data_IF_548723109195
#
_entry.id   IF_548723109195
#
_cell.length_a   1.000
_cell.length_b   1.000
_cell.length_c   1.000
_cell.angle_alpha   90.00
_cell.angle_beta   90.00
_cell.angle_gamma   90.00
#
_symmetry.space_group_name_H-M   'P 1'
#
loop_
_entity.id
_entity.type
_entity.pdbx_description
1 polymer ?
#
# COMPACT_ATOMS: atom_id res chain seq x y z
N UNK A 1 -9.56 14.85 -46.05
CA UNK A 1 -10.61 15.07 -46.17
C UNK A 1 -11.63 14.91 -45.31
N UNK A 2 -12.59 15.99 -44.96
CA UNK A 2 -13.54 16.42 -43.40
C UNK A 2 -14.56 15.35 -44.15
N UNK A 3 -15.19 14.85 -42.99
CA UNK A 3 -16.59 13.38 -43.17
C UNK A 3 -17.15 14.45 -42.14
N UNK A 4 -18.42 14.90 -42.24
CA UNK A 4 -19.63 15.55 -41.40
C UNK A 4 -19.32 14.46 -40.15
N UNK A 5 -19.58 14.77 -38.92
CA UNK A 5 -20.42 13.80 -38.27
C UNK A 5 -21.29 13.37 -37.87
N UNK A 6 -21.80 12.37 -37.41
CA UNK A 6 -23.05 12.15 -36.83
C UNK A 6 -23.41 12.70 -35.56
N UNK A 7 -24.60 13.10 -35.12
CA UNK A 7 -24.65 13.74 -34.24
C UNK A 7 -24.38 13.25 -32.67
N UNK A 8 -24.33 12.12 -32.86
CA UNK A 8 -23.69 11.35 -31.17
C UNK A 8 -22.35 11.56 -31.02
N UNK A 9 -21.84 11.55 -32.54
CA UNK A 9 -20.39 11.87 -32.37
C UNK A 9 -19.68 13.01 -32.29
N UNK A 10 -20.18 13.90 -32.40
CA UNK A 10 -20.30 15.58 -32.44
C UNK A 10 -19.04 16.12 -31.42
N UNK A 11 -19.18 15.40 -29.90
CA UNK A 11 -17.92 15.27 -29.33
C UNK A 11 -16.70 14.67 -29.25
N UNK A 12 -16.73 13.79 -30.21
CA UNK A 12 -15.27 13.11 -30.59
C UNK A 12 -14.65 13.83 -31.75
N UNK A 13 -14.97 14.71 -32.65
CA UNK A 13 -14.55 15.29 -33.68
C UNK A 13 -13.37 16.29 -33.30
N UNK A 14 -13.51 17.52 -33.90
CA UNK A 14 -12.47 18.62 -33.42
C UNK A 14 -12.60 19.07 -32.04
N UNK A 15 -11.66 19.69 -31.19
CA UNK A 15 -11.94 20.13 -29.93
C UNK A 15 -11.88 21.63 -30.56
N UNK A 16 -13.01 22.31 -29.63
CA UNK A 16 -13.30 23.64 -29.80
C UNK A 16 -13.15 24.45 -28.49
N UNK A 17 -12.08 25.39 -28.14
CA UNK A 17 -12.53 26.08 -27.46
C UNK A 17 -12.68 27.70 -27.22
N UNK A 18 -12.79 27.89 -26.29
CA UNK A 18 -13.25 29.29 -25.93
C UNK A 18 -11.60 29.91 -25.75
N UNK A 19 -11.54 30.91 -26.19
CA UNK A 19 -10.29 31.47 -26.45
C UNK A 19 -10.23 32.53 -27.58
N UNK A 20 -9.50 33.73 -27.25
CA UNK A 20 -8.92 34.89 -27.98
C UNK A 20 -8.11 35.20 -28.42
N UNK A 21 -6.78 33.94 -28.35
CA UNK A 21 -5.92 33.70 -28.82
C UNK A 21 -5.10 33.58 -30.49
N UNK A 22 -4.52 34.30 -30.94
CA UNK A 22 -4.47 34.42 -32.50
C UNK A 22 -3.36 33.23 -32.80
N UNK A 23 -2.46 32.45 -32.20
CA UNK A 23 -1.58 31.57 -32.01
C UNK A 23 -1.56 30.30 -31.21
N UNK A 24 -1.41 29.00 -31.76
CA UNK A 24 -1.58 27.97 -30.65
C UNK A 24 0.53 28.44 -30.07
N UNK A 25 0.36 27.53 -28.72
CA UNK A 25 1.67 27.66 -28.13
C UNK A 25 2.50 26.86 -28.48
N UNK A 26 2.17 25.58 -29.48
CA UNK A 26 3.13 24.93 -30.28
C UNK A 26 2.59 24.75 -31.43
N UNK A 27 3.19 25.56 -32.48
CA UNK A 27 3.31 25.00 -34.25
C UNK A 27 4.60 26.03 -34.78
N UNK A 28 5.25 24.75 -35.50
CA UNK A 28 6.14 25.50 -36.52
C UNK A 28 5.41 26.16 -37.76
N UNK A 29 4.25 25.81 -38.54
CA UNK A 29 3.70 25.92 -38.85
C UNK A 29 2.74 26.51 -38.74
N UNK A 30 1.79 27.71 -39.77
CA UNK A 30 0.72 28.42 -39.93
C UNK A 30 -0.55 27.72 -40.00
N UNK A 31 -1.01 27.89 -38.62
CA UNK A 31 -2.42 26.97 -38.54
C UNK A 31 -3.74 27.53 -39.13
N UNK A 32 -4.63 26.68 -39.46
CA UNK A 32 -6.24 26.93 -40.07
C UNK A 32 -6.74 27.05 -39.02
N UNK A 33 -7.81 28.00 -39.12
CA UNK A 33 -8.68 28.40 -37.08
C UNK A 33 -10.39 28.14 -37.98
N UNK A 34 -11.20 27.58 -37.33
CA UNK A 34 -12.76 28.18 -38.04
C UNK A 34 -13.49 28.82 -36.25
N UNK A 35 -13.58 29.57 -36.50
CA UNK A 35 -13.96 30.77 -35.51
C UNK A 35 -15.27 30.81 -35.94
N UNK A 36 -16.15 30.70 -34.26
CA UNK A 36 -17.75 31.17 -34.32
C UNK A 36 -17.94 31.85 -32.71
N UNK A 37 -17.71 33.03 -33.12
CA UNK A 37 -17.99 34.19 -32.08
C UNK A 37 -16.62 33.88 -30.68
N UNK A 38 -17.07 33.72 -29.78
CA UNK A 38 -15.24 33.34 -29.09
C UNK A 38 -14.91 31.91 -29.29
N UNK A 39 -15.75 31.11 -29.72
CA UNK A 39 -15.48 29.77 -30.15
C UNK A 39 -14.44 29.26 -31.22
N UNK A 40 -13.51 28.67 -30.80
CA UNK A 40 -12.14 28.59 -32.16
C UNK A 40 -11.65 26.88 -32.35
N UNK A 41 -11.91 26.64 -32.92
CA UNK A 41 -11.11 25.07 -33.56
C UNK A 41 -9.86 25.09 -34.76
N UNK A 42 -8.86 24.53 -33.92
CA UNK A 42 -7.88 24.78 -34.67
C UNK A 42 -7.50 23.36 -35.65
N UNK A 43 -6.46 23.67 -36.66
CA UNK A 43 -6.35 22.73 -38.10
C UNK A 43 -4.90 22.82 -37.71
N UNK A 44 -3.80 22.09 -37.82
CA UNK A 44 -2.29 22.47 -37.52
C UNK A 44 -1.74 22.66 -39.18
N UNK A 45 -2.44 21.65 -40.08
CA UNK A 45 -2.20 21.08 -41.57
C UNK A 45 -0.48 20.60 -41.38
N UNK A 46 -0.29 19.66 -40.71
CA UNK A 46 0.46 19.10 -40.54
C UNK A 46 0.69 17.63 -41.32
N UNK A 47 -0.12 17.32 -42.45
CA UNK A 47 -0.61 16.73 -43.28
C UNK A 47 -1.03 15.22 -42.92
N UNK A 48 -1.48 14.19 -43.63
CA UNK A 48 -2.16 13.34 -43.06
C UNK A 48 -1.57 12.23 -42.58
N UNK A 49 0.19 12.17 -42.55
CA UNK A 49 0.58 11.08 -41.42
C UNK A 49 0.74 11.68 -40.46
N UNK A 50 0.44 12.87 -39.82
CA UNK A 50 1.16 13.42 -38.28
C UNK A 50 -0.21 13.65 -37.94
N UNK A 51 -0.33 13.22 -36.31
CA UNK A 51 -1.71 13.55 -35.59
C UNK A 51 -2.17 14.59 -35.35
N UNK A 52 -3.39 15.06 -35.88
CA UNK A 52 -3.64 16.30 -35.43
C UNK A 52 -3.90 16.42 -34.48
N UNK A 53 -3.31 17.30 -33.35
CA UNK A 53 -3.60 18.15 -32.42
C UNK A 53 -5.09 18.33 -32.44
N UNK A 54 -5.27 19.21 -32.87
CA UNK A 54 -7.23 19.67 -33.16
C UNK A 54 -8.36 18.73 -32.83
N UNK A 55 -7.72 17.52 -32.81
CA UNK A 55 -8.89 16.17 -32.75
C UNK A 55 -8.80 15.61 -31.16
N UNK A 56 -10.33 15.35 -31.03
CA UNK A 56 -10.65 14.91 -29.30
C UNK A 56 -9.74 13.69 -29.07
N UNK A 57 -9.15 13.27 -28.20
CA UNK A 57 -8.37 12.21 -27.88
C UNK A 57 -8.76 11.00 -27.32
N UNK A 58 -8.86 9.91 -27.73
CA UNK A 58 -9.19 8.61 -27.67
C UNK A 58 -9.31 8.42 -25.93
N UNK A 59 -10.08 7.94 -26.04
CA UNK A 59 -10.68 7.96 -24.30
C UNK A 59 -11.11 9.00 -23.50
N UNK A 60 -11.53 10.01 -24.27
CA UNK A 60 -11.92 11.20 -23.58
C UNK A 60 -13.57 11.22 -23.54
N UNK A 61 -13.86 11.41 -22.24
CA UNK A 61 -15.21 11.13 -21.61
C UNK A 61 -16.44 12.21 -23.05
N UNK A 62 -17.08 11.43 -23.46
CA UNK A 62 -18.15 11.98 -24.42
C UNK A 62 -19.53 12.11 -24.08
N UNK A 63 -19.59 11.13 -23.01
CA UNK A 63 -21.42 11.45 -22.33
C UNK A 63 -21.48 10.30 -21.20
N UNK A 64 -22.14 10.43 -20.44
CA UNK A 64 -22.57 9.28 -19.45
C UNK A 64 -22.16 8.05 -19.69
N UNK A 65 -21.16 7.10 -19.29
CA UNK A 65 -20.41 6.05 -19.94
C UNK A 65 -19.87 5.92 -21.12
N UNK A 66 -19.55 6.78 -21.75
CA UNK A 66 -19.42 6.72 -22.99
C UNK A 66 -18.04 7.73 -23.08
N UNK A 67 -17.03 7.19 -24.04
CA UNK A 67 -15.71 7.70 -24.60
C UNK A 67 -15.55 8.05 -25.83
N UNK A 68 -14.66 8.80 -26.39
CA UNK A 68 -14.36 8.80 -27.52
C UNK A 68 -13.59 7.58 -28.13
N UNK A 69 -13.70 6.83 -28.88
CA UNK A 69 -12.71 5.74 -29.63
C UNK A 69 -12.91 5.79 -30.99
N UNK A 70 -12.03 6.27 -31.78
CA UNK A 70 -11.30 6.31 -33.34
C UNK A 70 -12.91 7.53 -33.68
N UNK A 71 -12.46 8.48 -32.91
CA UNK A 71 -13.89 9.62 -33.61
C UNK A 71 -14.97 8.96 -33.33
N UNK A 72 -15.24 8.11 -32.63
CA UNK A 72 -16.71 7.79 -32.28
C UNK A 72 -16.91 7.82 -30.68
N UNK A 73 -18.04 8.22 -30.51
CA UNK A 73 -18.71 8.02 -28.86
C UNK A 73 -19.59 7.05 -28.90
N UNK A 74 -18.86 5.88 -28.03
CA UNK A 74 -18.88 4.68 -27.63
C UNK A 74 -19.06 4.87 -26.33
N UNK A 75 -19.66 3.37 -26.04
CA UNK A 75 -20.04 2.90 -24.54
C UNK A 75 -18.57 2.83 -23.85
N UNK A 76 -18.10 2.52 -22.50
CA UNK A 76 -17.30 2.58 -21.54
C UNK A 76 -17.21 0.95 -21.59
N UNK A 77 -18.23 -0.06 -21.35
CA UNK A 77 -18.00 -1.20 -21.62
C UNK A 77 -16.74 -1.86 -22.74
N UNK A 78 -16.47 -1.37 -23.70
CA UNK A 78 -15.68 -2.01 -24.67
C UNK A 78 -13.85 -1.42 -24.24
N UNK A 79 -14.02 -0.76 -23.02
CA UNK A 79 -12.69 -0.98 -22.88
C UNK A 79 -12.13 -2.25 -21.60
N UNK A 80 -13.63 -3.03 -21.39
CA UNK A 80 -13.62 -4.45 -20.76
C UNK A 80 -13.05 -4.03 -19.29
N UNK A 81 -12.65 -2.86 -18.59
CA UNK A 81 -11.98 -2.16 -17.32
C UNK A 81 -13.22 -3.04 -16.18
N UNK A 82 -14.22 -3.07 -16.16
CA UNK A 82 -15.15 -3.51 -15.35
C UNK A 82 -15.60 -5.28 -15.36
N UNK A 83 -15.59 -6.02 -15.93
CA UNK A 83 -14.95 -6.72 -16.52
C UNK A 83 -13.73 -7.89 -15.97
N UNK A 84 -13.05 -7.11 -16.23
CA UNK A 84 -11.34 -7.50 -16.27
C UNK A 84 -11.58 -7.41 -14.40
N UNK A 85 -11.88 -5.78 -13.75
CA UNK A 85 -11.95 -5.93 -12.19
C UNK A 85 -12.56 -7.24 -11.64
N UNK A 86 -13.84 -7.40 -12.13
CA UNK A 86 -14.56 -8.79 -11.20
C UNK A 86 -13.80 -9.90 -11.63
N UNK A 87 -13.52 -10.21 -12.80
CA UNK A 87 -12.76 -11.46 -13.25
C UNK A 87 -11.68 -11.79 -12.46
N UNK A 88 -10.61 -10.87 -12.22
CA UNK A 88 -9.35 -10.95 -11.22
C UNK A 88 -9.42 -10.55 -10.31
N UNK A 89 -9.71 -9.20 -9.67
CA UNK A 89 -9.86 -8.80 -8.27
C UNK A 89 -11.00 -9.40 -7.60
N UNK A 90 -11.75 -10.20 -7.87
CA UNK A 90 -13.33 -10.85 -7.44
C UNK A 90 -14.02 -9.90 -6.97
N UNK A 91 -13.94 -8.62 -7.94
CA UNK A 91 -15.18 -7.58 -7.58
C UNK A 91 -14.68 -6.89 -6.08
N UNK A 92 -13.61 -7.12 -5.44
CA UNK A 92 -12.91 -6.53 -4.16
C UNK A 92 -11.91 -5.91 -4.42
N UNK A 93 -11.44 -5.05 -5.26
CA UNK A 93 -10.24 -4.46 -5.19
C UNK A 93 -10.81 -3.65 -6.58
N UNK A 94 -9.67 -2.85 -7.37
CA UNK A 94 -9.46 -1.73 -8.35
C UNK A 94 -8.21 -2.62 -9.15
N UNK A 95 -8.13 -2.59 -10.49
CA UNK A 95 -6.85 -2.95 -11.33
C UNK A 95 -6.50 -1.37 -11.24
N UNK A 96 -4.90 -1.60 -11.18
CA UNK A 96 -4.19 -0.27 -11.79
C UNK A 96 -3.56 -0.64 -13.34
N UNK A 97 -2.44 0.57 -13.29
CA UNK A 97 -1.89 0.43 -14.73
C UNK A 97 -1.09 -1.21 -14.79
N UNK A 98 -0.76 -1.28 -13.87
CA UNK A 98 0.13 -2.54 -13.60
C UNK A 98 -0.58 -3.75 -13.99
N UNK A 99 -1.53 -3.52 -13.71
CA UNK A 99 -3.41 -4.96 -14.22
C UNK A 99 -2.75 -5.61 -12.67
N UNK A 100 -2.36 -4.92 -11.26
CA UNK A 100 -2.66 -5.52 -9.87
C UNK A 100 -3.64 -4.74 -8.97
N UNK A 101 -4.39 -5.81 -8.60
CA UNK A 101 -5.71 -5.32 -7.76
C UNK A 101 -4.96 -4.87 -6.25
N UNK A 102 -5.74 -3.70 -6.37
CA UNK A 102 -5.38 -2.90 -5.11
C UNK A 102 -7.19 -3.33 -4.37
N UNK A 103 -6.92 -3.85 -3.29
CA UNK A 103 -7.87 -4.48 -2.64
C UNK A 103 -8.66 -3.59 -1.27
N UNK A 104 -9.71 -3.86 -1.58
CA UNK A 104 -10.66 -3.16 -0.75
C UNK A 104 -10.52 -3.72 1.08
N UNK A 105 -10.66 -2.52 2.21
CA UNK A 105 -10.43 -3.08 2.98
C UNK A 105 -11.07 -4.68 3.49
N UNK A 106 -10.34 -5.21 4.05
CA UNK A 106 -11.63 -6.84 4.36
C UNK A 106 -10.85 -7.73 3.64
N UNK A 107 -10.15 -7.10 2.32
CA UNK A 107 -9.39 -8.34 1.74
C UNK A 107 -7.83 -8.03 1.25
N UNK A 108 -7.26 -9.26 0.82
CA UNK A 108 -5.75 -8.38 0.81
C UNK A 108 -5.12 -9.38 -0.78
N UNK A 109 -4.35 -8.82 -1.60
CA UNK A 109 -3.82 -9.23 -2.64
C UNK A 109 -3.45 -10.19 -3.12
N UNK A 110 -2.84 -11.28 -3.61
CA UNK A 110 -2.62 -10.19 -5.34
C UNK A 110 -4.26 -10.24 -5.94
N UNK A 111 -5.54 -10.92 -5.29
CA UNK A 111 -6.82 -11.35 -6.48
C UNK A 111 -7.95 -10.51 -5.36
N UNK A 112 -7.49 -10.45 -3.84
CA UNK A 112 -8.71 -9.86 -3.22
C UNK A 112 -9.65 -10.73 -3.19
N UNK A 113 -9.00 -12.52 -3.11
CA UNK A 113 -10.00 -13.46 -2.93
C UNK A 113 -10.52 -13.99 -1.65
N UNK A 114 -9.16 -13.43 -1.06
CA UNK A 114 -9.40 -13.94 0.78
C UNK A 114 -9.05 -12.82 1.64
N UNK A 115 -9.69 -12.67 2.57
CA UNK A 115 -9.87 -11.94 3.96
C UNK A 115 -8.69 -11.66 4.18
N UNK A 116 -8.28 -10.37 4.46
CA UNK A 116 -7.06 -9.30 4.63
C UNK A 116 -7.39 -7.89 5.08
N UNK A 117 -6.45 -6.76 5.37
CA UNK A 117 -6.71 -5.50 5.60
C UNK A 117 -6.97 -4.61 4.30
N UNK A 118 -6.38 -5.13 3.45
CA UNK A 118 -6.65 -4.13 1.83
C UNK A 118 -5.32 -3.95 0.89
N UNK A 119 -4.83 -2.96 0.16
CA UNK A 119 -3.90 -2.63 -0.36
C UNK A 119 -3.93 -3.44 -1.56
N UNK A 120 -2.31 -3.39 -2.83
CA UNK A 120 -2.10 -4.23 -3.52
C UNK A 120 -0.80 -4.92 -2.92
N UNK A 121 -0.02 -5.74 -3.75
CA UNK A 121 1.42 -5.77 -3.85
C UNK A 121 2.48 -4.94 -4.01
N UNK A 122 1.95 -4.05 -4.70
CA UNK A 122 2.45 -2.88 -4.95
C UNK A 122 2.71 -1.96 -3.74
N UNK A 123 1.52 -1.37 -3.38
CA UNK A 123 1.62 -0.14 -2.58
C UNK A 123 1.75 -0.91 -0.84
N UNK A 124 1.93 -2.66 -0.54
CA UNK A 124 1.57 -3.00 0.30
C UNK A 124 0.32 -2.96 1.50
N UNK A 125 0.43 -3.67 2.61
CA UNK A 125 -1.18 -3.69 3.09
C UNK A 125 -1.47 -2.20 3.77
N UNK A 126 -2.69 -1.83 4.14
CA UNK A 126 -3.35 -1.17 4.52
C UNK A 126 -3.20 -0.90 5.58
N UNK A 127 -3.01 -2.26 6.42
CA UNK A 127 -2.64 -2.03 8.03
C UNK A 127 -1.84 -1.08 8.70
N UNK A 128 -2.58 -0.18 9.27
CA UNK A 128 -1.89 0.32 10.27
C UNK A 128 -1.34 -0.50 11.44
N UNK A 129 0.01 -1.37 11.70
CA UNK A 129 1.03 -1.88 12.33
C UNK A 129 0.33 -1.31 13.97
N UNK A 130 -0.59 -2.40 14.67
CA UNK A 130 -1.54 -1.66 15.93
C UNK A 130 -0.52 -1.99 17.04
N UNK A 131 0.42 -1.58 17.26
CA UNK A 131 0.97 -1.51 18.63
C UNK A 131 -0.16 -1.81 20.13
N UNK A 132 -1.00 -2.23 19.92
CA UNK A 132 -1.94 -2.44 20.83
C UNK A 132 -1.40 -2.93 22.40
N UNK A 133 -0.24 -3.39 22.20
CA UNK A 133 0.26 -3.99 23.56
C UNK A 133 1.41 -3.49 24.44
N UNK A 134 1.85 -2.62 23.75
CA UNK A 134 2.61 -1.77 23.90
C UNK A 134 2.86 -0.84 25.26
N UNK A 135 1.70 -0.38 25.49
CA UNK A 135 1.22 0.06 26.74
C UNK A 135 1.23 -0.30 27.70
N UNK A 136 1.06 -1.96 27.67
CA UNK A 136 0.69 -2.92 28.50
C UNK A 136 2.13 -3.40 29.18
N UNK A 137 3.18 -3.64 28.26
CA UNK A 137 4.06 -3.93 28.55
C UNK A 137 4.81 -3.30 29.54
N UNK A 138 4.39 -1.51 29.40
CA UNK A 138 5.27 -0.15 30.36
C UNK A 138 4.47 -0.24 31.81
N UNK A 139 3.32 -0.91 31.98
CA UNK A 139 2.69 -0.86 33.47
C UNK A 139 3.26 -2.29 33.69
N UNK A 140 3.11 -3.37 33.24
CA UNK A 140 3.96 -4.66 33.81
C UNK A 140 5.36 -5.39 34.24
N UNK A 141 6.12 -4.49 33.55
CA UNK A 141 7.26 -4.42 33.63
C UNK A 141 8.15 -3.73 34.79
N UNK A 142 7.78 -2.42 35.55
CA UNK A 142 8.00 -1.99 36.80
C UNK A 142 7.28 -2.80 37.66
N UNK A 143 6.31 -3.29 37.30
CA UNK A 143 5.53 -4.13 38.81
C UNK A 143 6.01 -5.45 39.12
N UNK A 144 6.30 -6.07 38.04
CA UNK A 144 7.86 -7.22 38.09
C UNK A 144 9.01 -6.74 38.85
N UNK A 145 9.70 -5.63 38.31
CA UNK A 145 11.06 -4.79 39.04
C UNK A 145 10.63 -4.78 40.61
N UNK A 146 9.21 -3.99 40.87
CA UNK A 146 9.20 -3.83 41.95
C UNK A 146 9.14 -4.65 43.20
N UNK A 147 7.91 -5.94 42.70
CA UNK A 147 8.07 -7.07 43.16
C UNK A 147 9.02 -7.96 43.82
N UNK A 148 10.20 -8.02 42.62
CA UNK A 148 11.39 -8.37 42.86
C UNK A 148 12.11 -7.95 43.58
N UNK A 149 12.63 -6.55 43.55
CA UNK A 149 13.23 -5.70 44.75
C UNK A 149 12.64 -6.03 46.12
N UNK A 150 10.92 -5.85 46.35
CA UNK A 150 10.64 -6.10 47.44
C UNK A 150 11.11 -7.24 48.07
N UNK A 151 10.98 -8.30 46.86
CA UNK A 151 11.02 -9.99 47.47
C UNK A 151 12.54 -10.09 48.19
N UNK A 152 13.71 -9.90 47.18
CA UNK A 152 15.20 -10.09 47.55
C UNK A 152 15.05 -9.28 48.82
N UNK A 153 14.92 -7.79 48.70
CA UNK A 153 14.92 -7.19 49.88
C UNK A 153 14.67 -7.94 51.36
N UNK A 154 13.22 -8.11 51.36
CA UNK A 154 13.13 -8.94 52.35
C UNK A 154 13.51 -10.32 52.98
N UNK A 155 14.09 -11.09 51.59
CA UNK A 155 14.95 -12.36 52.21
C UNK A 155 16.36 -11.94 52.77
N UNK A 156 17.03 -11.13 52.32
CA UNK A 156 18.13 -9.99 52.76
C UNK A 156 18.00 -9.49 54.28
N UNK A 157 16.86 -8.75 54.49
CA UNK A 157 16.33 -8.24 55.81
C UNK A 157 16.05 -10.16 56.89
N UNK A 158 15.75 -10.83 56.59
CA UNK A 158 15.30 -12.04 57.19
C UNK A 158 16.75 -12.51 56.97
N UNK A 159 17.55 -12.27 56.33
CA UNK A 159 19.26 -12.84 56.11
C UNK A 159 19.86 -12.62 57.82
N UNK A 160 19.60 -10.70 57.68
CA UNK A 160 20.21 -9.99 58.54
C UNK A 160 19.54 -10.33 60.35
N UNK A 161 18.41 -10.87 60.00
CA UNK A 161 17.85 -11.24 61.76
C UNK A 161 18.24 -12.41 61.96
N UNK A 162 18.76 -13.01 61.26
CA UNK A 162 19.80 -14.53 61.13
C UNK A 162 20.95 -14.56 60.66
N UNK A 163 22.03 -14.05 61.30
CA UNK A 163 23.61 -14.68 60.81
C UNK A 163 23.62 -15.36 61.29
N UNK A 164 24.49 -16.42 60.34
CA UNK A 164 24.83 -17.44 60.25
C UNK A 164 25.27 -17.58 61.39
N UNK A 165 25.37 -18.86 62.58
CA UNK A 165 25.97 -18.69 63.42
C UNK A 165 27.62 -19.34 63.40
N UNK A 166 28.78 -18.21 63.26
CA UNK A 166 29.50 -18.33 63.26
C UNK A 166 30.71 -19.12 64.75
N UNK A 167 30.46 -20.28 64.58
CA UNK A 167 31.01 -21.29 65.21
C UNK A 167 32.21 -21.56 65.01
N UNK A 168 32.86 -20.75 65.97
CA UNK A 168 34.42 -20.78 66.28
C UNK A 168 35.25 -21.70 67.38
N UNK A 169 34.84 -23.08 67.40
CA UNK A 169 35.38 -23.99 68.27
C UNK A 169 35.85 -25.02 67.63
N UNK A 170 36.65 -25.74 66.43
CA UNK A 170 37.82 -26.72 66.84
C UNK A 170 38.60 -26.61 65.90
N UNK A 171 39.94 -25.89 66.12
CA UNK A 171 41.65 -26.28 65.79
C UNK A 171 41.92 -27.49 66.00
N UNK A 172 42.32 -28.30 64.89
CA UNK A 172 43.23 -29.81 64.97
C UNK A 172 42.43 -30.73 64.55
N UNK A 173 42.76 -31.63 63.31
CA UNK A 173 44.10 -33.04 63.76
C UNK A 173 44.30 -32.64 62.03
N UNK A 174 45.57 -32.03 61.60
CA UNK A 174 46.64 -32.98 61.25
C UNK A 174 46.46 -34.03 59.96
N UNK A 175 46.96 -33.64 59.55
CA UNK A 175 47.07 -34.58 57.93
C UNK A 175 47.48 -35.97 57.88
N UNK A 176 46.47 -36.89 57.45
CA UNK A 176 47.10 -38.49 56.39
C UNK A 176 46.37 -38.50 55.46
N UNK A 177 46.58 -38.78 54.13
CA UNK A 177 46.34 -39.47 53.01
C UNK A 177 46.59 -41.05 53.58
N UNK A 178 45.67 -41.67 52.87
CA UNK A 178 46.17 -43.15 52.14
C UNK A 178 45.13 -43.20 51.14
N UNK A 179 45.49 -43.64 49.75
CA UNK A 179 45.53 -44.55 48.54
C UNK A 179 44.73 -45.48 48.74
N UNK A 180 43.99 -46.02 47.59
CA UNK A 180 43.61 -47.41 47.24
C UNK A 180 42.02 -48.08 48.19
N UNK A 181 41.58 -47.99 47.87
CA UNK A 181 40.50 -50.01 47.41
C UNK A 181 39.70 -49.76 48.27
N UNK A 182 38.52 -50.30 48.00
CA UNK A 182 37.95 -51.47 46.74
C UNK A 182 36.92 -50.97 47.13
N UNK A 183 35.43 -50.59 46.05
CA UNK A 183 34.65 -52.11 45.72
C UNK A 183 33.85 -52.58 46.81
N UNK A 184 32.26 -52.09 46.32
CA UNK A 184 31.49 -53.34 46.69
C UNK A 184 31.13 -53.88 47.90
N UNK A 185 29.70 -53.70 48.25
CA UNK A 185 28.83 -54.70 48.22
C UNK A 185 27.55 -54.91 48.86
N UNK A 186 25.83 -54.96 48.66
CA UNK A 186 25.53 -55.85 49.19
C UNK A 186 24.63 -55.58 50.64
N UNK A 187 23.64 -54.86 50.78
CA UNK A 187 22.19 -55.74 50.36
C UNK A 187 21.24 -54.13 50.84
#
# INVERSE_FOLDING_TARGET
>A
RYTRAFCRNVKCGKVVCESTAVWPLFSHVQPHFAVYKTCRAVDYNQGSDVLDLGLVKTGTKCGPDRVCIDHQCVNVSVLGYHSAQADICNGHGNLNDLHHCHCHDGWMPPYCSSLGCGGSIDSGPTCKGRHRLWPLALVVSPLLLAAWIYYSWRRHRTALRHPPIQNNATRSVSWYNPSLSEASRQI
#
